data_IF_940250074818
#
_entry.id   IF_940250074818
#
_cell.length_a   1.000
_cell.length_b   1.000
_cell.length_c   1.000
_cell.angle_alpha   90.00
_cell.angle_beta   90.00
_cell.angle_gamma   90.00
#
_symmetry.space_group_name_H-M   'P 1'
#
loop_
_entity.id
_entity.type
_entity.pdbx_description
1 polymer ?
#
# COMPACT_ATOMS: atom_id res chain seq x y z
N UNK A 1 22.46 -4.08 -0.55
CA UNK A 1 23.63 -3.27 -1.08
C UNK A 1 23.14 -2.15 -0.22
N UNK A 2 23.84 -1.25 -0.10
CA UNK A 2 23.95 0.32 1.27
C UNK A 2 23.98 1.71 0.26
N UNK A 3 23.79 2.56 -0.14
CA UNK A 3 24.23 4.07 0.18
C UNK A 3 25.13 4.70 0.62
N UNK A 4 25.77 5.42 -0.02
CA UNK A 4 26.72 6.37 0.42
C UNK A 4 25.94 7.66 1.39
N UNK A 5 24.91 7.84 1.38
CA UNK A 5 24.63 9.18 1.87
C UNK A 5 23.97 9.82 1.08
N UNK A 6 23.12 10.87 1.12
CA UNK A 6 22.70 11.37 0.02
C UNK A 6 21.22 10.65 -0.82
N UNK A 7 20.79 11.40 -1.84
CA UNK A 7 20.00 10.63 -2.92
C UNK A 7 20.63 9.72 -3.77
N UNK A 8 20.45 8.48 -3.27
CA UNK A 8 21.37 6.92 -4.32
C UNK A 8 20.47 6.08 -4.95
N UNK A 9 20.96 5.87 -5.76
CA UNK A 9 20.32 4.49 -7.08
C UNK A 9 21.10 3.35 -6.58
N UNK A 10 19.86 2.94 -6.08
CA UNK A 10 20.35 1.25 -5.67
C UNK A 10 20.16 0.36 -6.86
N UNK A 11 20.95 -0.67 -6.88
CA UNK A 11 20.61 -1.79 -8.25
C UNK A 11 20.72 -3.25 -7.26
N UNK A 12 19.98 -3.79 -7.11
CA UNK A 12 19.58 -4.74 -6.78
C UNK A 12 20.52 -6.08 -7.44
N UNK A 13 21.36 -6.87 -6.51
CA UNK A 13 22.00 -8.12 -7.11
C UNK A 13 21.51 -9.52 -6.63
N UNK A 14 20.99 -9.08 -5.59
CA UNK A 14 20.26 -10.25 -4.69
C UNK A 14 18.69 -9.70 -4.14
N UNK A 15 18.15 -10.76 -3.63
CA UNK A 15 16.66 -10.05 -3.09
C UNK A 15 16.68 -9.04 -1.92
N UNK A 16 17.63 -8.50 -1.15
CA UNK A 16 16.93 -7.51 -0.71
C UNK A 16 17.71 -6.04 -1.03
N UNK A 17 17.09 -5.18 -1.16
CA UNK A 17 17.76 -3.36 -1.39
C UNK A 17 16.96 -2.71 -0.31
N UNK A 18 17.91 -1.84 0.18
CA UNK A 18 17.32 -0.71 1.33
C UNK A 18 17.92 0.26 1.01
N UNK A 19 17.37 1.32 1.09
CA UNK A 19 17.84 2.42 1.11
C UNK A 19 18.43 2.93 2.30
N UNK A 20 19.26 4.40 2.13
CA UNK A 20 19.55 4.95 3.32
C UNK A 20 18.90 5.61 4.25
N UNK A 21 18.80 6.13 5.37
CA UNK A 21 17.63 6.42 6.18
C UNK A 21 17.84 8.15 5.67
N UNK A 22 16.70 8.50 5.54
CA UNK A 22 16.43 10.10 5.50
C UNK A 22 16.32 10.68 3.90
N UNK A 23 16.57 9.93 2.90
CA UNK A 23 17.29 10.48 1.58
C UNK A 23 16.49 9.59 0.60
N UNK A 24 16.37 10.86 -0.46
CA UNK A 24 15.56 10.41 -1.54
C UNK A 24 16.02 9.32 -2.93
N UNK A 25 15.47 7.90 -2.46
CA UNK A 25 16.48 7.07 -3.10
C UNK A 25 15.44 6.72 -4.27
N UNK A 26 16.24 5.83 -5.32
CA UNK A 26 16.00 4.98 -6.66
C UNK A 26 16.48 3.57 -6.33
N UNK A 27 15.25 2.48 -6.28
CA UNK A 27 15.62 1.80 -6.04
C UNK A 27 15.11 0.57 -6.93
N UNK A 28 16.01 -0.10 -7.20
CA UNK A 28 15.79 -1.00 -8.39
C UNK A 28 16.27 -2.90 -8.13
N UNK A 29 15.24 -3.47 -8.11
CA UNK A 29 15.35 -4.63 -7.55
C UNK A 29 15.69 -5.57 -9.04
N UNK A 30 14.93 -5.95 -9.58
CA UNK A 30 15.75 -6.29 -11.52
C UNK A 30 14.85 -7.54 -11.17
N UNK A 31 15.48 -8.76 -11.62
CA UNK A 31 15.29 -9.90 -11.39
C UNK A 31 15.88 -11.01 -10.46
N UNK A 32 13.98 -11.78 -10.32
CA UNK A 32 14.23 -12.35 -9.10
C UNK A 32 13.42 -11.46 -7.94
N UNK A 33 13.14 -12.58 -7.15
CA UNK A 33 12.39 -11.95 -5.92
C UNK A 33 12.87 -11.03 -4.86
N UNK A 34 12.58 -9.56 -4.82
CA UNK A 34 13.33 -8.78 -3.89
C UNK A 34 12.56 -8.05 -3.12
N UNK A 35 13.05 -7.90 -1.89
CA UNK A 35 12.52 -6.91 -1.22
C UNK A 35 13.14 -5.69 -0.46
N UNK A 36 12.55 -4.53 -1.15
CA UNK A 36 12.66 -3.14 -1.42
C UNK A 36 11.94 -2.39 -0.24
N UNK A 37 13.18 -1.64 0.63
CA UNK A 37 13.14 -0.81 1.67
C UNK A 37 13.35 0.60 1.28
N UNK A 38 12.47 1.56 1.08
CA UNK A 38 12.72 3.06 0.88
C UNK A 38 13.22 3.78 2.15
N UNK A 39 12.63 3.66 3.21
CA UNK A 39 12.97 4.13 4.54
C UNK A 39 12.41 5.23 5.04
N UNK A 40 13.09 6.00 4.86
CA UNK A 40 12.19 7.68 4.87
C UNK A 40 12.62 8.19 3.37
N UNK A 41 12.16 9.44 3.43
CA UNK A 41 12.69 10.20 2.11
C UNK A 41 11.40 10.17 1.00
N UNK A 42 11.41 10.94 0.09
CA UNK A 42 10.77 10.61 -1.05
C UNK A 42 11.48 9.64 -1.95
N UNK A 43 10.97 8.41 -2.16
CA UNK A 43 11.82 7.47 -2.75
C UNK A 43 10.93 7.02 -4.13
N UNK A 44 11.73 6.19 -4.74
CA UNK A 44 11.32 5.10 -6.04
C UNK A 44 11.61 3.66 -5.99
N UNK A 45 10.78 2.94 -5.88
CA UNK A 45 11.27 1.62 -5.66
C UNK A 45 10.54 1.16 -6.69
N UNK A 46 11.60 -0.13 -7.30
CA UNK A 46 11.03 -1.16 -9.09
C UNK A 46 11.30 -1.97 -8.58
N UNK A 47 10.25 -2.93 -8.03
CA UNK A 47 10.82 -4.30 -8.46
C UNK A 47 11.22 -5.06 -9.33
N UNK A 48 10.44 -5.35 -10.25
CA UNK A 48 11.18 -5.40 -11.97
C UNK A 48 10.47 -6.61 -12.21
N UNK A 49 10.97 -8.22 -12.48
CA UNK A 49 10.45 -9.35 -12.43
C UNK A 49 10.69 -10.23 -11.27
N UNK A 50 9.79 -11.03 -11.43
CA UNK A 50 9.23 -11.81 -10.44
C UNK A 50 8.66 -11.91 -9.08
N UNK A 51 8.38 -12.28 -8.09
CA UNK A 51 7.26 -11.53 -7.35
C UNK A 51 8.08 -10.47 -6.47
N UNK A 52 7.76 -8.99 -6.13
CA UNK A 52 8.29 -8.19 -5.27
C UNK A 52 8.01 -7.93 -4.18
N UNK A 53 8.29 -7.79 -3.05
CA UNK A 53 7.93 -7.13 -2.00
C UNK A 53 8.25 -5.23 -1.69
N UNK A 54 7.70 -4.35 -2.09
CA UNK A 54 7.68 -2.99 -1.93
C UNK A 54 7.36 -1.99 -0.63
N UNK A 55 8.25 -1.81 0.46
CA UNK A 55 7.87 -1.25 1.53
C UNK A 55 8.54 0.39 1.02
N UNK A 56 7.36 1.24 0.64
CA UNK A 56 8.34 2.66 0.46
C UNK A 56 8.97 3.16 1.88
N UNK A 57 7.96 3.35 3.02
CA UNK A 57 8.51 3.86 4.51
C UNK A 57 8.03 5.37 4.94
N UNK A 58 8.18 6.20 5.40
CA UNK A 58 8.02 7.62 5.95
C UNK A 58 8.54 8.34 4.39
N UNK A 59 7.41 8.39 4.23
CA UNK A 59 7.41 9.72 2.78
C UNK A 59 6.26 9.69 1.86
N UNK A 60 6.33 10.65 0.34
CA UNK A 60 5.56 10.41 -0.43
C UNK A 60 6.31 9.61 -1.62
N UNK A 61 6.02 8.34 -1.13
CA UNK A 61 6.58 7.09 -2.31
C UNK A 61 5.63 6.85 -3.20
N UNK A 62 6.70 6.55 -4.68
CA UNK A 62 6.58 6.21 -4.93
C UNK A 62 6.58 4.48 -6.02
N UNK A 63 5.86 3.56 -6.00
CA UNK A 63 6.27 2.22 -6.02
C UNK A 63 5.57 1.57 -7.75
N UNK A 64 6.75 0.68 -8.03
CA UNK A 64 5.88 -0.41 -9.37
C UNK A 64 6.70 -1.64 -9.07
N UNK A 65 6.18 -2.34 -8.75
CA UNK A 65 5.80 -4.05 -8.70
C UNK A 65 6.78 -4.18 -10.13
N UNK A 66 5.94 -4.44 -11.35
CA UNK A 66 6.37 -4.75 -12.34
C UNK A 66 5.46 -5.61 -12.77
N UNK A 67 6.97 -7.18 -12.96
CA UNK A 67 5.89 -8.64 -13.84
C UNK A 67 6.33 -9.59 -12.75
N UNK A 68 4.69 -10.00 -11.67
CA UNK A 68 5.19 -10.67 -10.93
C UNK A 68 3.57 -11.03 -10.26
N UNK A 69 3.83 -11.88 -8.90
CA UNK A 69 2.73 -11.23 -7.61
C UNK A 69 3.44 -10.74 -6.82
N UNK A 70 3.20 -8.94 -6.88
CA UNK A 70 3.81 -8.30 -6.28
C UNK A 70 2.90 -7.74 -4.43
N UNK A 71 3.91 -7.35 -3.67
CA UNK A 71 3.52 -6.75 -3.04
C UNK A 71 3.57 -5.46 -1.96
N UNK A 72 2.75 -5.14 -1.93
CA UNK A 72 3.29 -3.22 -1.76
C UNK A 72 2.76 -3.33 -0.10
N UNK A 73 3.52 -2.72 0.55
CA UNK A 73 3.27 -2.33 1.97
C UNK A 73 3.23 -0.91 2.29
N UNK A 74 2.29 -0.79 3.29
CA UNK A 74 1.81 0.51 3.69
C UNK A 74 1.52 0.70 4.80
N UNK A 75 2.54 1.10 5.84
CA UNK A 75 2.23 1.30 7.26
C UNK A 75 1.52 2.79 7.59
N UNK A 76 0.64 2.76 8.53
CA UNK A 76 0.07 3.89 9.24
C UNK A 76 1.48 5.19 9.61
N UNK A 77 1.14 6.65 9.05
CA UNK A 77 1.69 7.36 8.90
C UNK A 77 2.91 7.40 7.47
N UNK A 78 2.96 6.66 6.90
CA UNK A 78 4.21 6.23 5.88
C UNK A 78 3.93 8.33 4.99
N UNK A 79 2.87 8.33 4.47
CA UNK A 79 2.37 9.03 4.06
C UNK A 79 1.84 9.49 2.55
N UNK A 80 1.93 10.24 1.86
CA UNK A 80 1.03 9.95 0.49
C UNK A 80 1.80 8.86 -0.38
N UNK A 81 1.32 7.65 -0.72
CA UNK A 81 1.86 6.99 -1.97
C UNK A 81 1.19 6.38 -2.85
N UNK A 82 1.98 6.36 -4.07
CA UNK A 82 1.33 6.11 -5.15
C UNK A 82 2.07 4.95 -6.01
N UNK A 83 0.78 4.00 -6.18
CA UNK A 83 1.13 2.16 -6.68
C UNK A 83 0.77 2.36 -8.10
N UNK A 84 1.95 2.09 -8.93
CA UNK A 84 1.42 2.42 -10.62
C UNK A 84 1.94 0.42 -10.83
N UNK A 85 1.00 0.11 -10.85
CA UNK A 85 1.16 -1.43 -11.44
C UNK A 85 1.60 -1.35 -12.38
N UNK A 86 2.21 -2.51 -12.87
CA UNK A 86 3.08 -2.27 -14.55
C UNK A 86 3.06 -3.92 -14.80
N UNK A 87 2.41 -4.61 -14.40
CA UNK A 87 2.25 -6.07 -14.50
C UNK A 87 1.41 -6.68 -15.92
N UNK A 88 1.09 -7.94 -15.82
CA UNK A 88 0.43 -8.93 -17.05
C UNK A 88 -0.79 -9.35 -16.15
N UNK A 89 -1.83 -9.55 -16.49
CA UNK A 89 -3.45 -9.62 -16.36
C UNK A 89 -3.65 -10.57 -15.57
N UNK A 90 -2.77 -11.67 -15.08
CA UNK A 90 -2.69 -13.02 -14.23
C UNK A 90 -1.72 -12.94 -13.27
N UNK A 91 -1.42 -11.92 -12.81
CA UNK A 91 -0.72 -11.44 -11.63
C UNK A 91 -1.67 -11.26 -10.59
N UNK A 92 -0.94 -11.51 -8.98
CA UNK A 92 -2.41 -11.14 -8.32
C UNK A 92 -1.31 -10.29 -7.20
N UNK A 93 -1.75 -9.03 -7.56
CA UNK A 93 -0.64 -8.00 -6.63
C UNK A 93 -1.20 -7.92 -5.48
N UNK A 94 -0.93 -7.84 -4.15
CA UNK A 94 -1.65 -7.73 -3.02
C UNK A 94 -1.01 -6.05 -2.48
N UNK A 95 -1.45 -4.69 -1.69
CA UNK A 95 -1.49 -4.16 -1.34
C UNK A 95 -1.64 -4.73 0.46
N UNK A 96 -1.04 -4.40 1.42
CA UNK A 96 -1.03 -4.67 2.92
C UNK A 96 -1.03 -3.21 3.22
N UNK A 97 -1.79 -3.11 4.33
CA UNK A 97 -1.92 -2.09 5.08
C UNK A 97 -1.70 -2.59 6.86
N UNK A 98 -0.17 -1.75 7.64
CA UNK A 98 -0.16 -2.74 8.77
C UNK A 98 -0.41 -1.25 9.47
N UNK A 99 -0.80 -2.15 11.07
CA UNK A 99 -0.79 -0.55 12.07
C UNK A 99 0.60 0.24 12.13
N UNK A 100 0.63 1.03 13.09
CA UNK A 100 1.73 1.63 13.57
C UNK A 100 2.53 0.57 14.27
N UNK A 101 4.31 1.17 14.23
CA UNK A 101 4.92 0.32 15.25
C UNK A 101 5.39 0.80 15.93
N UNK A 102 4.50 2.15 16.82
CA UNK A 102 5.16 2.92 17.46
C UNK A 102 3.77 3.27 18.64
N UNK A 103 2.98 3.48 18.37
CA UNK A 103 1.45 4.27 19.17
C UNK A 103 1.08 2.64 19.99
N UNK A 104 0.99 2.47 21.15
CA UNK A 104 0.65 1.31 22.09
C UNK A 104 -0.54 1.78 22.69
N UNK A 105 -1.38 3.05 22.23
CA UNK A 105 -2.88 3.11 22.64
C UNK A 105 -3.61 3.40 21.47
N UNK A 106 -3.08 3.73 20.29
CA UNK A 106 -4.12 3.67 19.21
C UNK A 106 -4.41 1.95 18.39
N UNK A 107 -5.67 1.61 18.94
CA UNK A 107 -5.58 0.42 17.66
C UNK A 107 -6.68 0.69 16.72
N UNK A 108 -6.55 0.43 15.68
CA UNK A 108 -7.13 0.52 14.47
C UNK A 108 -8.50 -0.22 14.60
N UNK A 109 -9.72 0.40 14.20
CA UNK A 109 -10.94 -0.37 13.69
C UNK A 109 -10.97 -0.37 12.55
N UNK A 110 -10.00 -1.23 12.19
CA UNK A 110 -9.52 -1.65 10.80
C UNK A 110 -10.40 -1.68 9.48
N UNK A 111 -11.29 -1.44 9.96
CA UNK A 111 -13.05 -0.78 8.50
C UNK A 111 -13.65 0.00 8.37
N UNK A 112 -13.62 0.94 10.01
CA UNK A 112 -14.10 2.57 9.83
C UNK A 112 -13.71 3.53 9.54
N UNK A 113 -11.89 2.94 9.57
CA UNK A 113 -11.17 4.23 9.39
C UNK A 113 -10.27 3.98 7.75
N UNK A 114 -10.87 3.33 6.83
CA UNK A 114 -10.78 3.49 5.73
C UNK A 114 -11.82 3.54 5.12
N UNK A 115 -11.58 4.80 3.86
CA UNK A 115 -12.43 5.82 3.25
C UNK A 115 -11.75 5.54 1.52
N UNK A 116 -12.71 4.80 0.66
CA UNK A 116 -12.62 4.92 -0.42
C UNK A 116 -12.97 6.29 -1.71
N UNK A 117 -12.42 6.56 -2.51
CA UNK A 117 -12.81 7.71 -3.71
C UNK A 117 -12.09 6.99 -4.67
N UNK A 118 -12.67 6.94 -5.46
CA UNK A 118 -12.54 7.38 -7.34
C UNK A 118 -12.18 8.34 -7.47
N UNK A 119 -11.11 8.68 -8.39
CA UNK A 119 -10.29 10.14 -8.75
C UNK A 119 -9.84 9.88 -9.95
N UNK A 120 -10.69 9.94 -11.47
CA UNK A 120 -11.17 9.52 -12.39
C UNK A 120 -10.53 7.97 -12.61
N UNK A 121 -9.47 7.38 -12.87
CA UNK A 121 -8.89 5.94 -13.19
C UNK A 121 -8.22 5.72 -12.33
N UNK A 122 -8.13 6.44 -10.86
CA UNK A 122 -7.15 6.24 -9.81
C UNK A 122 -7.92 5.76 -8.64
N UNK A 123 -7.94 4.68 -7.92
CA UNK A 123 -8.34 4.09 -6.69
C UNK A 123 -7.85 5.04 -5.35
N UNK A 124 -8.60 5.81 -4.82
CA UNK A 124 -7.50 6.23 -3.71
C UNK A 124 -8.40 5.59 -2.15
N UNK A 125 -7.35 5.21 -1.26
CA UNK A 125 -7.37 5.03 -0.01
C UNK A 125 -6.81 5.77 1.13
N UNK A 126 -7.76 6.85 1.86
CA UNK A 126 -7.61 7.57 2.85
C UNK A 126 -7.91 6.51 4.28
N UNK A 127 -6.65 6.91 4.50
CA UNK A 127 -6.92 6.46 6.19
C UNK A 127 -7.12 7.42 7.24
N UNK A 128 -8.10 7.34 6.98
CA UNK A 128 -9.04 8.50 7.84
C UNK A 128 -8.69 8.22 9.58
N UNK A 129 -8.25 9.07 10.05
CA UNK A 129 -8.10 8.62 11.64
C UNK A 129 -9.25 9.71 12.32
N UNK A 130 -10.03 9.53 12.67
CA UNK A 130 -10.96 10.33 13.68
C UNK A 130 -11.07 9.49 14.61
N UNK A 131 -9.80 10.14 15.52
CA UNK A 131 -9.64 10.24 17.16
C UNK A 131 -10.42 11.64 16.74
N UNK A 132 -11.74 11.07 17.52
CA UNK A 132 -12.43 12.33 18.59
C UNK A 132 -11.87 13.50 19.51
N UNK A 133 -10.84 12.97 20.00
CA UNK A 133 -9.72 13.53 20.77
C UNK A 133 -8.50 15.06 20.68
N UNK A 134 -7.81 14.84 19.68
CA UNK A 134 -7.13 15.32 19.81
C UNK A 134 -7.07 16.15 17.74
N UNK A 135 -7.17 18.08 17.87
CA UNK A 135 -7.15 18.40 16.70
C UNK A 135 -6.00 18.53 15.85
N UNK A 136 -5.31 18.48 16.20
CA UNK A 136 -3.57 18.64 15.45
C UNK A 136 -2.54 17.62 15.74
N UNK A 137 -2.10 17.32 14.28
CA UNK A 137 -1.25 16.27 14.10
C UNK A 137 -1.12 14.55 14.24
N UNK A 138 -2.28 13.96 13.28
CA UNK A 138 -1.53 12.72 13.01
C UNK A 138 -2.25 12.97 11.43
N UNK A 139 -1.09 12.69 10.26
CA UNK A 139 -0.95 12.66 9.07
C UNK A 139 -2.21 12.03 8.24
N UNK A 140 -2.99 12.31 7.61
CA UNK A 140 -4.28 11.28 7.24
C UNK A 140 -3.35 10.41 6.50
N UNK A 141 -2.74 9.58 6.15
CA UNK A 141 -1.86 8.34 5.18
C UNK A 141 -3.17 8.17 4.20
N UNK A 142 -2.28 8.16 2.69
CA UNK A 142 -3.12 7.88 1.88
C UNK A 142 -2.14 6.91 0.81
N UNK A 143 -2.53 6.08 0.31
CA UNK A 143 -2.41 4.88 -0.84
C UNK A 143 -3.21 5.25 -2.33
N UNK A 144 -2.41 5.77 -3.49
CA UNK A 144 -2.81 5.97 -4.77
C UNK A 144 -2.89 4.92 -5.74
N UNK A 145 -3.69 4.18 -6.41
CA UNK A 145 -3.82 3.19 -7.09
C UNK A 145 -3.92 3.33 -8.30
N UNK A 146 -3.10 3.97 -9.05
CA UNK A 146 -3.48 4.48 -10.26
C UNK A 146 -3.76 3.34 -11.27
N UNK A 147 -4.57 4.37 -12.36
CA UNK A 147 -5.29 3.87 -13.46
C UNK A 147 -6.09 2.37 -12.93
N UNK A 148 -6.48 2.06 -11.48
CA UNK A 148 -7.58 1.07 -11.40
C UNK A 148 -8.55 1.07 -11.96
N UNK A 149 -8.96 -0.42 -12.42
CA UNK A 149 -10.19 -0.69 -12.91
C UNK A 149 -10.09 0.21 -14.44
N UNK A 150 -8.86 0.21 -15.08
CA UNK A 150 -8.64 0.65 -16.78
C UNK A 150 -7.37 0.20 -17.45
N UNK A 151 -6.77 -0.36 -16.44
CA UNK A 151 -5.53 -1.02 -17.23
C UNK A 151 -5.29 -2.58 -17.16
N UNK A 152 -4.47 -2.88 -17.64
CA UNK A 152 -4.63 -4.54 -17.55
C UNK A 152 -4.19 -4.94 -16.41
N UNK A 153 -2.88 -4.32 -15.86
CA UNK A 153 -2.83 -4.88 -14.21
C UNK A 153 -3.54 -3.75 -13.72
N UNK A 154 -3.53 -4.12 -12.38
CA UNK A 154 -4.61 -3.45 -11.19
C UNK A 154 -3.54 -4.30 -9.76
N UNK A 155 -3.67 -4.02 -8.90
CA UNK A 155 -3.86 -4.50 -7.12
C UNK A 155 -4.99 -4.81 -7.41
N UNK A 156 -5.28 -6.26 -7.23
CA UNK A 156 -6.05 -7.33 -6.72
C UNK A 156 -6.70 -7.35 -5.79
N UNK A 157 -5.87 -7.27 -4.27
CA UNK A 157 -6.09 -7.65 -3.17
C UNK A 157 -5.40 -6.73 -2.19
N UNK A 158 -6.46 -6.23 -0.99
CA UNK A 158 -5.97 -5.32 -0.67
C UNK A 158 -6.12 -6.38 1.28
N UNK A 159 -4.91 -6.55 2.16
CA UNK A 159 -4.76 -7.37 3.55
C UNK A 159 -4.47 -6.09 4.45
N UNK A 160 -5.27 -6.34 5.51
CA UNK A 160 -5.01 -5.21 6.59
C UNK A 160 -4.24 -6.15 8.03
N UNK A 161 -3.45 -5.08 8.28
CA UNK A 161 -2.57 -6.37 9.79
C UNK A 161 -2.71 -5.42 10.88
N UNK A 162 -2.69 -5.74 11.97
CA UNK A 162 -2.56 -5.42 13.36
C UNK A 162 -0.88 -5.66 13.75
N UNK A 163 -0.32 -4.77 14.97
CA UNK A 163 0.84 -4.38 15.26
C UNK A 163 1.43 -5.67 15.78
N UNK A 164 0.52 -7.44 15.82
CA UNK A 164 0.89 -8.17 16.30
C UNK A 164 1.04 -9.18 14.64
N UNK A 165 1.15 -8.57 13.60
CA UNK A 165 1.34 -9.44 12.28
C UNK A 165 -0.06 -10.25 12.01
N UNK A 166 -1.50 -9.81 12.94
CA UNK A 166 -2.08 -10.82 12.23
C UNK A 166 -3.49 -9.83 11.13
N UNK A 167 -3.70 -10.77 10.34
CA UNK A 167 -4.79 -10.50 8.87
C UNK A 167 -5.59 -9.80 9.96
N UNK A 168 -6.39 -8.31 9.71
CA UNK A 168 -7.31 -8.30 10.20
C UNK A 168 -8.75 -8.31 9.00
N UNK A 169 -9.90 -8.79 9.30
CA UNK A 169 -11.00 -9.17 8.32
C UNK A 169 -10.60 -9.52 6.93
N UNK A 170 -9.69 -10.37 6.84
CA UNK A 170 -9.69 -11.56 6.11
C UNK A 170 -9.00 -10.10 4.64
N UNK A 171 -8.99 -10.98 3.67
CA UNK A 171 -8.65 -10.49 2.44
C UNK A 171 -9.65 -10.15 1.24
N UNK A 172 -9.64 -8.58 1.18
CA UNK A 172 -10.48 -7.82 0.65
C UNK A 172 -10.53 -7.73 -1.10
N UNK A 173 -10.86 -8.35 -1.97
CA UNK A 173 -11.14 -8.19 -3.23
C UNK A 173 -11.14 -6.35 -3.61
N UNK A 174 -9.71 -5.81 -4.27
CA UNK A 174 -10.07 -4.24 -4.72
C UNK A 174 -10.67 -4.01 -6.15
N UNK A 175 -11.30 -5.18 -6.48
CA UNK A 175 -11.86 -4.89 -8.13
C UNK A 175 -13.45 -4.73 -7.47
N UNK A 176 -14.21 -5.10 -6.14
CA UNK A 176 -15.34 -4.90 -5.80
C UNK A 176 -15.19 -3.44 -4.80
N UNK A 177 -13.91 -3.04 -4.10
CA UNK A 177 -13.70 -2.07 -3.48
C UNK A 177 -14.39 -0.58 -4.70
N UNK A 178 -12.89 -1.30 -5.83
CA UNK A 178 -13.51 -0.55 -7.35
C UNK A 178 -14.54 0.24 -7.75
N UNK A 179 -15.60 -1.20 -7.73
CA UNK A 179 -16.93 -0.73 -7.88
C UNK A 179 -18.09 -0.07 -7.31
N UNK A 180 -17.48 -0.19 -6.18
CA UNK A 180 -18.26 0.35 -4.76
C UNK A 180 -17.95 1.76 -4.55
N UNK A 181 -16.57 2.30 -4.62
CA UNK A 181 -16.18 3.46 -4.99
C UNK A 181 -16.49 4.49 -5.45
N UNK A 182 -17.11 5.54 -5.48
CA UNK A 182 -17.69 6.70 -5.57
C UNK A 182 -16.92 7.58 -6.20
N UNK A 183 -17.88 9.21 -6.62
CA UNK A 183 -16.25 9.86 -7.09
C UNK A 183 -16.42 11.18 -5.73
N UNK A 184 -16.87 10.62 -4.68
CA UNK A 184 -16.82 11.22 -3.29
C UNK A 184 -16.37 10.01 -1.92
N UNK A 185 -15.93 10.87 -1.21
CA UNK A 185 -15.86 9.68 -0.05
C UNK A 185 -16.40 8.91 0.41
N UNK A 186 -16.61 7.82 0.49
CA UNK A 186 -17.62 6.74 1.50
C UNK A 186 -16.52 6.13 2.18
N UNK A 187 -17.13 5.99 3.30
CA UNK A 187 -16.80 4.45 4.02
C UNK A 187 -17.64 2.89 3.50
N UNK A 188 -16.76 2.40 3.19
CA UNK A 188 -17.47 0.97 3.05
C UNK A 188 -17.73 0.03 4.15
N UNK A 189 -19.07 -0.20 3.67
CA UNK A 189 -19.18 -1.22 5.52
C UNK A 189 -18.98 -2.75 4.47
N UNK A 190 -18.13 -3.31 5.25
CA UNK A 190 -17.54 -4.37 5.06
C UNK A 190 -18.19 -5.64 5.78
N UNK A 191 -18.98 -6.37 5.12
CA UNK A 191 -19.44 -7.70 5.93
C UNK A 191 -18.88 -9.16 5.50
N UNK A 192 -19.10 -9.71 7.05
CA UNK A 192 -18.35 -10.72 6.67
C UNK A 192 -19.63 -11.71 6.43
N UNK A 193 -19.11 -12.63 5.59
CA UNK A 193 -19.87 -14.13 4.84
C UNK A 193 -19.75 -15.03 5.62
N UNK A 194 -20.67 -16.01 5.87
CA UNK A 194 -20.58 -17.47 6.90
C UNK A 194 -19.39 -18.42 5.88
N UNK A 195 -18.46 -17.92 4.92
CA UNK A 195 -17.98 -18.56 4.29
C UNK A 195 -16.28 -17.64 4.58
N UNK A 196 -16.01 -16.75 5.44
CA UNK A 196 -14.83 -15.59 6.29
C UNK A 196 -14.39 -15.35 4.35
N UNK A 197 -15.33 -14.35 3.66
CA UNK A 197 -14.96 -13.63 2.35
C UNK A 197 -15.87 -12.03 2.81
N UNK A 198 -15.22 -11.56 2.68
CA UNK A 198 -15.49 -10.26 3.04
C UNK A 198 -15.61 -9.34 1.81
N UNK A 199 -17.45 -8.58 1.75
CA UNK A 199 -17.64 -8.41 0.42
C UNK A 199 -17.89 -6.86 0.56
N UNK A 200 -17.90 -5.70 0.18
CA UNK A 200 -18.91 -4.70 -0.01
C UNK A 200 -19.69 -4.68 0.18
N UNK A 201 -20.87 -4.31 1.00
CA UNK A 201 -22.06 -4.04 1.29
C UNK A 201 -22.51 -2.70 0.38
N UNK A 202 -23.35 -2.93 -0.53
CA UNK A 202 -23.91 -1.92 -1.17
C UNK A 202 -25.17 -0.78 -0.41
N UNK A 203 -24.89 0.37 -0.10
CA UNK A 203 -25.05 1.14 0.50
C UNK A 203 -26.54 1.08 0.49
#
# INVERSE_FOLDING_TARGET
>A
MFGLGGADTIHGSNALVIATPDNDDILAGGSGNDTLYGRAGLDRLFGGNDNDRLDGGNGDDLLYGGTGNDTYVYWRDDGSDIINEAGSDSSLDTLEIWEDRFYGEARFDAFNDLQYERSGNDLVINLDIQEDWWPDDFNSGRVTIINQGTASSQVERLRLYDDDSRLIGGEIDLASVWSAAGTSLSTLDFTYNTQTQLYVAAA
#
